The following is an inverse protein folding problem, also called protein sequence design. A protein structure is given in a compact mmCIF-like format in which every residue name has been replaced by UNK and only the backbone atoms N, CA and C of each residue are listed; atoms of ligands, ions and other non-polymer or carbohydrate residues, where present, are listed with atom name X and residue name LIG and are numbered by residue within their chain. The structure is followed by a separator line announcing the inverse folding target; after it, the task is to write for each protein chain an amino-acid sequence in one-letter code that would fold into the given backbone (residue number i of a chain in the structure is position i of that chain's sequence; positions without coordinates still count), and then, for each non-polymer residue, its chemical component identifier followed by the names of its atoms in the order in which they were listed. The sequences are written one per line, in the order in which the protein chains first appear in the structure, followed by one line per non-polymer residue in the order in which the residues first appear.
data_IF_775390818397
#
_entry.id   IF_775390818397
#
_cell.length_a   1.000
_cell.length_b   1.000
_cell.length_c   1.000
_cell.angle_alpha   90.00
_cell.angle_beta   90.00
_cell.angle_gamma   90.00
#
_symmetry.space_group_name_H-M   'P 1'
#
loop_
_entity.id
_entity.type
_entity.pdbx_description
1 polymer ?
#
# COMPACT_ATOMS: atom_id res chain seq x y z
N UNK A 1 6.58 22.12 -36.76
CA UNK A 1 4.91 21.73 -36.73
C UNK A 1 4.84 20.33 -36.19
N UNK A 2 5.04 20.32 -34.48
CA UNK A 2 5.11 19.11 -33.40
C UNK A 2 4.19 19.49 -32.52
N UNK A 3 3.58 21.23 -32.79
CA UNK A 3 2.31 21.77 -31.35
C UNK A 3 1.15 20.94 -31.97
N UNK A 4 0.84 20.84 -32.90
CA UNK A 4 -0.56 20.02 -32.80
C UNK A 4 -0.96 19.10 -31.89
N UNK A 5 -0.26 17.91 -32.14
CA UNK A 5 -0.74 16.28 -31.84
C UNK A 5 -0.34 16.40 -30.46
N UNK A 6 0.26 17.04 -29.84
CA UNK A 6 0.47 17.87 -28.34
C UNK A 6 -0.51 18.02 -27.90
N UNK A 7 -0.95 19.35 -28.30
CA UNK A 7 -2.57 19.75 -27.95
C UNK A 7 -3.48 18.72 -28.05
N UNK A 8 -3.67 18.37 -28.97
CA UNK A 8 -4.42 17.38 -29.16
C UNK A 8 -4.54 16.05 -27.47
N UNK A 9 -3.41 15.24 -27.87
CA UNK A 9 -3.47 14.54 -26.34
C UNK A 9 -3.67 14.89 -24.99
N UNK A 10 -3.49 16.18 -25.13
CA UNK A 10 -3.63 16.85 -24.15
C UNK A 10 -4.95 16.97 -23.54
N UNK A 11 -6.20 17.71 -24.96
CA UNK A 11 -7.54 17.42 -24.39
C UNK A 11 -8.01 16.15 -24.49
N UNK A 12 -6.78 15.16 -24.51
CA UNK A 12 -7.43 13.74 -24.19
C UNK A 12 -7.10 13.38 -22.60
N UNK A 13 -6.49 13.93 -21.96
CA UNK A 13 -5.88 13.44 -20.84
C UNK A 13 -7.42 13.86 -19.90
N UNK A 14 -7.69 12.56 -19.31
CA UNK A 14 -9.12 12.79 -18.19
C UNK A 14 -7.81 12.55 -16.40
N UNK A 15 -8.86 13.11 -15.86
CA UNK A 15 -8.23 13.11 -14.57
C UNK A 15 -8.16 12.21 -14.18
N UNK A 16 -7.58 11.40 -13.41
CA UNK A 16 -7.35 9.86 -12.69
C UNK A 16 -7.61 10.41 -11.06
N UNK A 17 -8.73 9.61 -10.59
CA UNK A 17 -9.56 9.77 -9.19
C UNK A 17 -8.52 8.07 -8.86
N UNK A 18 -8.35 9.32 -7.06
CA UNK A 18 -7.80 7.95 -6.25
C UNK A 18 -8.38 7.28 -5.54
N UNK A 19 -8.47 6.70 -4.91
CA UNK A 19 -9.22 6.22 -3.23
C UNK A 19 -8.23 5.77 -2.79
N UNK A 20 -8.24 6.69 -1.06
CA UNK A 20 -7.36 6.07 0.14
C UNK A 20 -8.05 5.85 0.92
N UNK A 21 -7.20 4.38 1.25
CA UNK A 21 -7.63 3.27 2.82
C UNK A 21 -7.04 4.26 3.88
N UNK A 22 -7.33 4.32 4.88
CA UNK A 22 -7.05 4.12 5.84
C UNK A 22 -7.74 3.85 7.45
N UNK A 23 -7.53 3.30 7.97
CA UNK A 23 -7.99 2.91 9.58
C UNK A 23 -8.14 3.69 10.31
N UNK A 24 -9.24 4.20 11.24
CA UNK A 24 -9.64 5.56 11.80
C UNK A 24 -8.84 5.50 13.07
N UNK A 25 -7.94 6.19 13.79
CA UNK A 25 -7.38 5.66 14.54
C UNK A 25 -7.49 4.96 15.86
N UNK A 26 -9.25 5.50 16.02
CA UNK A 26 -9.60 4.45 17.11
C UNK A 26 -9.93 3.20 17.04
N UNK A 27 -9.64 2.82 15.89
CA UNK A 27 -9.73 1.49 15.21
C UNK A 27 -8.65 0.55 15.06
N UNK A 28 -7.56 1.41 14.99
CA UNK A 28 -6.47 0.95 14.38
C UNK A 28 -6.31 -0.17 15.39
N UNK A 29 -5.71 -1.06 14.82
CA UNK A 29 -5.07 -2.69 15.61
C UNK A 29 -3.76 -3.05 14.50
N UNK A 30 -2.86 -3.49 15.88
CA UNK A 30 -1.26 -4.38 15.42
C UNK A 30 -1.33 -5.45 16.10
N UNK A 31 -1.07 -6.28 15.24
CA UNK A 31 -0.64 -8.07 15.86
C UNK A 31 0.66 -7.96 16.02
N UNK A 32 1.67 -8.62 16.84
CA UNK A 32 2.58 -8.83 16.96
C UNK A 32 2.53 -10.56 17.22
N UNK A 33 3.36 -11.36 16.42
CA UNK A 33 3.69 -12.62 15.82
C UNK A 33 4.74 -12.81 15.86
N UNK A 34 5.72 -14.26 16.31
CA UNK A 34 6.77 -14.27 15.58
C UNK A 34 7.29 -15.67 16.23
N UNK A 35 7.90 -16.12 15.41
CA UNK A 35 8.83 -17.47 16.07
C UNK A 35 10.23 -17.39 15.40
N UNK A 36 11.07 -18.63 15.40
CA UNK A 36 12.64 -18.41 15.24
C UNK A 36 13.26 -18.28 13.69
N UNK A 37 11.87 -17.99 12.99
CA UNK A 37 12.28 -18.18 11.19
C UNK A 37 12.04 -16.29 11.02
N UNK A 38 10.61 -16.01 11.69
CA UNK A 38 10.33 -14.90 11.03
C UNK A 38 9.28 -13.96 12.14
N UNK A 39 9.42 -12.82 12.19
CA UNK A 39 8.59 -11.92 13.49
C UNK A 39 7.87 -10.86 12.36
N UNK A 40 6.62 -10.89 12.75
CA UNK A 40 5.38 -10.09 12.10
C UNK A 40 5.40 -8.83 12.88
N UNK A 41 4.51 -8.39 11.70
CA UNK A 41 3.86 -6.96 12.57
C UNK A 41 2.74 -6.34 12.10
N UNK A 42 1.34 -6.96 12.14
CA UNK A 42 0.59 -6.61 11.08
C UNK A 42 -0.91 -5.61 11.36
N UNK A 43 -0.64 -4.66 10.94
CA UNK A 43 -2.31 -3.88 10.47
C UNK A 43 -2.92 -4.18 9.93
N UNK A 44 -4.23 -4.44 9.86
CA UNK A 44 -5.76 -4.56 9.36
C UNK A 44 -5.45 -3.29 8.85
N UNK A 45 -6.01 -2.75 7.83
CA UNK A 45 -6.57 -1.80 6.70
C UNK A 45 -8.25 -2.11 6.28
N UNK A 46 -8.73 -0.88 7.06
CA UNK A 46 -10.39 -1.18 6.74
C UNK A 46 -10.48 -0.61 4.79
N UNK A 47 -11.21 -2.32 4.79
CA UNK A 47 -12.01 -1.52 3.30
C UNK A 47 -11.11 -2.03 2.09
N UNK A 48 -9.09 -2.44 3.05
CA UNK A 48 -8.52 -2.95 1.59
C UNK A 48 -7.47 -3.71 2.13
N UNK A 49 -7.17 -4.58 3.43
CA UNK A 49 -6.58 -5.62 3.18
C UNK A 49 -5.82 -5.56 5.05
N UNK A 50 -4.42 -5.91 4.79
CA UNK A 50 -3.39 -5.64 5.82
C UNK A 50 -2.10 -5.15 5.34
N UNK A 51 -1.35 -4.19 6.12
CA UNK A 51 0.03 -3.91 6.27
C UNK A 51 0.93 -4.53 6.88
N UNK A 52 1.65 -4.90 6.72
CA UNK A 52 2.83 -5.99 7.29
C UNK A 52 3.83 -5.97 7.67
N UNK A 53 5.18 -5.47 8.39
CA UNK A 53 6.09 -5.36 8.76
C UNK A 53 6.80 -6.80 8.98
N UNK A 54 7.77 -7.50 8.21
CA UNK A 54 8.03 -8.76 8.04
C UNK A 54 9.51 -8.38 8.06
N UNK A 55 10.49 -9.37 9.33
CA UNK A 55 11.69 -9.30 9.40
C UNK A 55 11.77 -11.10 9.16
N UNK A 56 12.47 -11.83 8.50
CA UNK A 56 13.15 -12.97 8.31
C UNK A 56 14.43 -13.04 8.97
N UNK A 57 14.72 -14.42 9.92
CA UNK A 57 15.73 -14.64 10.05
C UNK A 57 17.39 -14.41 9.62
N UNK A 58 18.24 -13.74 9.58
CA UNK A 58 19.05 -13.35 8.79
C UNK A 58 18.50 -12.31 7.76
N UNK A 59 17.73 -11.82 7.65
CA UNK A 59 17.34 -11.23 6.63
C UNK A 59 16.80 -9.40 7.16
N UNK A 60 16.44 -8.43 6.11
CA UNK A 60 16.60 -7.28 6.44
C UNK A 60 14.64 -6.85 6.71
N UNK A 61 13.91 -5.99 7.55
CA UNK A 61 13.05 -6.01 7.41
C UNK A 61 11.96 -5.24 6.40
N UNK A 62 11.29 -6.33 5.90
CA UNK A 62 10.72 -5.50 4.48
C UNK A 62 9.08 -4.89 4.81
N UNK A 63 8.30 -4.10 4.21
CA UNK A 63 6.83 -3.32 4.18
C UNK A 63 6.55 -4.28 3.16
N UNK A 64 5.38 -5.56 3.31
CA UNK A 64 4.46 -6.17 2.67
C UNK A 64 2.38 -5.36 2.73
N UNK A 65 2.24 -5.31 1.55
CA UNK A 65 0.88 -5.02 1.16
C UNK A 65 -0.14 -6.49 0.99
N UNK A 66 -0.89 -6.43 1.48
CA UNK A 66 -1.66 -7.98 1.43
C UNK A 66 -2.89 -7.12 0.94
N UNK A 67 -3.74 -7.77 0.06
CA UNK A 67 -4.89 -7.05 -0.49
C UNK A 67 -5.53 -8.68 -0.90
N UNK A 68 -6.91 -9.34 -0.15
CA UNK A 68 -7.76 -10.32 -0.87
C UNK A 68 -7.78 -9.90 -2.40
#
# INVERSE_FOLDING_TARGET
MRLRPLVLLCLLASPANALTFQTRLERVQWQVEGDQFECRLTQPIAGFGSGEFVRRAGEQAVFRLHSP
#
